data_IF_649618003897
#
_entry.id   IF_649618003897
#
_cell.length_a   1.000
_cell.length_b   1.000
_cell.length_c   1.000
_cell.angle_alpha   90.00
_cell.angle_beta   90.00
_cell.angle_gamma   90.00
#
_symmetry.space_group_name_H-M   'P 1'
#
loop_
_entity.id
_entity.type
_entity.pdbx_description
1 polymer ?
#
# COMPACT_ATOMS: atom_id res chain seq x y z
N UNK A 1 34.40 -63.91 -19.67
CA UNK A 1 33.38 -62.74 -19.94
C UNK A 1 32.55 -62.42 -19.26
N UNK A 2 33.25 -61.04 -18.72
CA UNK A 2 32.33 -60.17 -17.60
C UNK A 2 32.22 -59.31 -18.50
N UNK A 3 30.51 -59.06 -18.44
CA UNK A 3 29.47 -58.35 -18.72
C UNK A 3 29.53 -56.88 -18.18
N UNK A 4 29.95 -55.83 -18.83
CA UNK A 4 30.08 -54.77 -17.95
C UNK A 4 28.64 -53.86 -18.05
N UNK A 5 27.94 -53.74 -17.04
CA UNK A 5 26.22 -53.25 -17.00
C UNK A 5 26.52 -51.86 -16.65
N UNK A 6 26.55 -51.01 -17.91
CA UNK A 6 26.16 -49.57 -17.99
C UNK A 6 24.44 -49.21 -17.66
N UNK A 7 25.30 -48.37 -16.83
CA UNK A 7 23.96 -47.89 -15.96
C UNK A 7 24.03 -46.13 -16.15
N UNK A 8 23.12 -45.69 -17.45
CA UNK A 8 22.72 -44.94 -17.59
C UNK A 8 21.71 -44.01 -16.89
N UNK A 9 22.19 -43.01 -16.04
CA UNK A 9 21.72 -41.91 -15.29
C UNK A 9 20.86 -40.65 -16.01
N UNK A 10 19.67 -40.65 -16.22
CA UNK A 10 18.93 -39.60 -16.78
C UNK A 10 18.59 -38.58 -16.00
N UNK A 11 19.91 -37.70 -15.61
CA UNK A 11 19.02 -36.73 -14.88
C UNK A 11 18.07 -35.31 -15.66
N UNK A 12 16.85 -35.56 -14.99
CA UNK A 12 15.63 -34.95 -15.84
C UNK A 12 15.87 -33.45 -15.15
N UNK A 13 15.83 -32.61 -15.72
CA UNK A 13 16.27 -31.42 -15.56
C UNK A 13 14.87 -30.75 -15.54
N UNK A 14 14.32 -30.92 -14.33
CA UNK A 14 12.88 -30.04 -14.31
C UNK A 14 13.08 -28.26 -14.19
N UNK A 15 12.59 -27.85 -15.76
CA UNK A 15 12.96 -26.33 -15.45
C UNK A 15 11.44 -25.88 -14.46
N UNK A 16 12.24 -25.14 -13.66
CA UNK A 16 10.70 -24.36 -12.89
C UNK A 16 11.08 -23.25 -13.43
N UNK A 17 9.73 -23.18 -14.50
CA UNK A 17 9.46 -21.98 -15.50
C UNK A 17 8.56 -21.10 -14.11
N UNK A 18 9.43 -19.88 -13.75
CA UNK A 18 8.91 -19.15 -12.66
C UNK A 18 7.88 -18.17 -13.66
N UNK A 19 6.60 -18.16 -13.55
CA UNK A 19 5.87 -17.19 -14.32
C UNK A 19 5.62 -15.91 -13.67
N UNK A 20 6.33 -15.06 -13.80
CA UNK A 20 6.30 -13.71 -13.88
C UNK A 20 4.94 -12.72 -14.14
N UNK A 21 4.16 -12.63 -12.99
CA UNK A 21 3.09 -12.50 -13.40
C UNK A 21 3.01 -10.82 -13.61
N UNK A 22 3.58 -10.35 -14.67
CA UNK A 22 3.68 -9.05 -15.50
C UNK A 22 1.71 -8.33 -14.94
N UNK A 23 1.60 -7.60 -14.39
CA UNK A 23 0.39 -7.02 -13.92
C UNK A 23 0.61 -6.17 -15.60
N UNK A 24 -0.96 -6.24 -16.01
CA UNK A 24 -0.77 -5.93 -17.47
C UNK A 24 -1.17 -4.48 -16.97
N UNK A 25 -0.22 -3.46 -17.53
CA UNK A 25 -0.67 -1.90 -17.58
C UNK A 25 -2.07 -1.63 -17.74
N UNK A 26 -2.82 -0.95 -16.87
CA UNK A 26 -4.07 -0.47 -17.38
C UNK A 26 -4.30 0.72 -17.76
N UNK A 27 -4.85 1.16 -18.58
CA UNK A 27 -4.93 2.11 -19.29
C UNK A 27 -6.88 2.24 -19.17
N UNK A 28 -7.07 4.16 -19.47
CA UNK A 28 -7.67 4.57 -19.38
C UNK A 28 -8.21 5.80 -20.88
N UNK A 29 -9.00 5.35 -21.30
CA UNK A 29 -9.58 6.11 -22.47
C UNK A 29 -10.19 7.45 -21.79
N UNK A 30 -9.77 8.56 -21.89
CA UNK A 30 -10.62 10.16 -21.50
C UNK A 30 -12.01 9.69 -22.07
N UNK A 31 -12.90 9.94 -21.33
CA UNK A 31 -14.08 10.61 -21.99
C UNK A 31 -14.80 11.70 -21.35
N UNK A 32 -16.13 12.60 -21.92
CA UNK A 32 -16.14 14.15 -21.59
C UNK A 32 -16.26 13.80 -20.52
N UNK A 33 -15.80 15.03 -19.65
CA UNK A 33 -15.63 15.50 -18.20
C UNK A 33 -14.94 14.50 -17.31
N UNK A 34 -14.06 13.77 -18.14
CA UNK A 34 -13.51 13.50 -17.32
C UNK A 34 -11.65 14.62 -16.89
N UNK A 35 -11.14 14.54 -16.04
CA UNK A 35 -9.90 15.20 -15.51
C UNK A 35 -9.12 14.01 -14.78
N UNK A 36 -7.51 14.37 -14.62
CA UNK A 36 -6.52 13.34 -14.54
C UNK A 36 -6.46 13.54 -12.92
N UNK A 37 -7.57 14.03 -12.51
CA UNK A 37 -7.61 13.88 -10.96
C UNK A 37 -8.86 12.97 -10.49
N UNK A 38 -10.09 13.08 -11.58
CA UNK A 38 -11.04 11.88 -11.23
C UNK A 38 -10.74 10.89 -11.77
N UNK A 39 -9.93 10.77 -12.98
CA UNK A 39 -8.98 9.48 -13.07
C UNK A 39 -8.49 8.65 -12.01
N UNK A 40 -7.45 9.24 -11.48
CA UNK A 40 -6.48 9.25 -10.25
C UNK A 40 -7.68 8.58 -9.41
N UNK A 41 -8.78 9.26 -8.64
CA UNK A 41 -9.22 8.88 -7.84
C UNK A 41 -10.35 7.49 -7.87
N UNK A 42 -11.09 7.39 -9.32
CA UNK A 42 -10.92 5.94 -10.22
C UNK A 42 -10.24 5.19 -10.04
N UNK A 43 -9.27 5.21 -10.00
CA UNK A 43 -7.94 4.04 -10.24
C UNK A 43 -7.32 3.94 -8.77
N UNK A 44 -7.78 4.82 -7.50
CA UNK A 44 -7.01 4.81 -6.36
C UNK A 44 -5.56 5.03 -6.59
N UNK A 45 -5.18 5.98 -7.62
CA UNK A 45 -3.29 6.20 -7.78
C UNK A 45 -3.27 7.34 -7.29
N UNK A 46 -2.17 8.22 -6.71
CA UNK A 46 -2.39 9.38 -6.46
C UNK A 46 -1.67 10.44 -8.00
N UNK A 47 -2.14 11.45 -7.93
CA UNK A 47 -1.80 12.50 -9.14
C UNK A 47 -0.73 12.44 -9.56
N UNK A 48 0.35 12.43 -8.46
CA UNK A 48 1.63 12.75 -9.03
C UNK A 48 1.92 11.20 -9.81
N UNK A 49 1.56 10.05 -9.70
CA UNK A 49 2.09 9.07 -9.78
C UNK A 49 1.13 9.00 -11.49
N UNK A 50 0.02 9.18 -11.35
CA UNK A 50 -0.48 8.90 -12.62
C UNK A 50 0.39 10.05 -13.85
N UNK A 51 0.55 11.50 -13.60
CA UNK A 51 1.36 12.50 -14.41
C UNK A 51 2.61 12.02 -14.23
N UNK A 52 3.55 11.01 -13.51
CA UNK A 52 4.57 10.76 -13.52
C UNK A 52 4.49 9.24 -15.12
N UNK A 53 3.01 8.64 -14.83
CA UNK A 53 3.43 7.62 -15.87
C UNK A 53 3.08 7.85 -17.01
N UNK A 54 2.70 9.25 -17.23
CA UNK A 54 2.15 9.46 -18.51
C UNK A 54 3.17 10.84 -18.90
N UNK A 55 4.53 10.88 -19.49
CA UNK A 55 5.30 12.00 -19.73
C UNK A 55 4.81 12.54 -21.14
N UNK A 56 3.87 11.55 -21.63
CA UNK A 56 3.65 12.30 -23.11
C UNK A 56 2.76 13.07 -23.10
N UNK A 57 2.12 13.63 -22.14
CA UNK A 57 1.08 14.29 -22.03
C UNK A 57 1.53 15.80 -21.47
N UNK A 58 2.11 16.93 -22.44
CA UNK A 58 2.79 17.93 -22.02
C UNK A 58 1.59 18.76 -21.03
N UNK A 59 0.15 19.04 -20.91
CA UNK A 59 -0.34 19.27 -19.85
C UNK A 59 -1.58 18.60 -19.10
N UNK A 60 -1.19 18.47 -18.39
CA UNK A 60 -1.83 16.86 -17.25
C UNK A 60 -3.12 17.70 -16.66
N UNK A 61 -3.43 19.33 -17.42
CA UNK A 61 -4.69 19.84 -16.70
C UNK A 61 -5.75 19.60 -17.68
N UNK A 62 -5.09 19.50 -18.97
CA UNK A 62 -5.77 19.63 -20.13
C UNK A 62 -5.76 18.39 -20.92
N UNK A 63 -7.01 17.41 -20.60
CA UNK A 63 -6.77 16.19 -21.31
C UNK A 63 -8.25 16.24 -22.13
N UNK A 64 -8.08 15.53 -23.50
CA UNK A 64 -9.42 15.41 -24.19
C UNK A 64 -10.04 14.19 -24.33
N UNK A 65 -11.21 13.81 -24.85
CA UNK A 65 -11.74 12.77 -24.91
C UNK A 65 -11.11 12.12 -26.45
N UNK A 66 -11.10 10.60 -25.74
CA UNK A 66 -10.39 9.85 -26.76
C UNK A 66 -8.50 9.29 -26.75
N UNK A 67 -7.78 10.51 -25.83
CA UNK A 67 -6.54 9.94 -25.28
C UNK A 67 -6.64 9.37 -24.03
N UNK A 68 -5.19 8.05 -24.48
CA UNK A 68 -5.30 7.29 -23.51
C UNK A 68 -3.97 7.30 -22.45
N UNK A 69 -4.62 6.99 -21.27
CA UNK A 69 -3.90 7.51 -19.98
C UNK A 69 -3.44 6.10 -18.85
N UNK A 70 -1.89 6.03 -18.88
CA UNK A 70 -1.52 4.70 -18.20
C UNK A 70 -1.78 5.28 -17.14
N UNK A 71 -2.15 4.25 -16.30
CA UNK A 71 -3.19 3.82 -15.08
C UNK A 71 -1.19 3.30 -14.30
N UNK A 72 -1.11 3.61 -13.42
CA UNK A 72 0.14 3.07 -12.65
C UNK A 72 -0.12 1.72 -11.78
N UNK A 73 0.26 0.78 -12.07
CA UNK A 73 -0.33 -0.71 -11.06
C UNK A 73 0.33 -0.26 -9.66
N UNK A 74 -0.80 -0.28 -8.88
CA UNK A 74 -0.39 -0.72 -7.25
C UNK A 74 -0.01 -2.25 -7.64
N UNK A 75 0.99 -2.82 -6.49
CA UNK A 75 1.44 -4.07 -6.79
C UNK A 75 -0.18 -5.09 -5.75
N UNK A 76 -1.05 -5.72 -6.49
CA UNK A 76 -1.79 -6.22 -6.08
C UNK A 76 -1.62 -7.02 -4.81
N UNK A 77 -0.98 -7.59 -4.90
CA UNK A 77 -0.48 -8.82 -3.19
C UNK A 77 0.10 -7.75 -2.40
N UNK A 78 0.56 -6.49 -2.67
CA UNK A 78 0.49 -5.51 -1.19
C UNK A 78 -0.71 -4.95 -0.94
N UNK A 79 -1.68 -4.14 -1.89
CA UNK A 79 -2.85 -3.70 -1.76
C UNK A 79 -3.79 -5.16 -1.05
N UNK A 80 -3.54 -6.15 -1.50
CA UNK A 80 -4.54 -7.54 -0.38
C UNK A 80 -3.48 -7.47 0.79
N UNK A 81 -2.69 -7.33 1.00
CA UNK A 81 -2.40 -7.41 2.57
C UNK A 81 -2.57 -6.78 3.55
N UNK A 82 -2.20 -4.91 3.08
CA UNK A 82 -2.85 -3.86 3.84
C UNK A 82 -4.73 -4.07 3.46
N UNK A 83 -5.19 -4.30 2.89
CA UNK A 83 -7.01 -4.83 2.92
C UNK A 83 -7.12 -5.58 4.21
N UNK A 84 -6.46 -6.61 4.31
CA UNK A 84 -6.09 -7.97 5.11
C UNK A 84 -6.01 -7.10 6.61
N UNK A 85 -5.19 -6.11 6.95
CA UNK A 85 -4.78 -5.49 7.77
C UNK A 85 -6.31 -4.49 8.31
N UNK A 86 -6.37 -3.94 7.46
CA UNK A 86 -8.31 -3.13 8.01
C UNK A 86 -9.03 -4.07 8.19
N UNK A 87 -9.13 -5.01 7.78
CA UNK A 87 -10.26 -6.35 8.43
C UNK A 87 -10.32 -6.82 9.34
N UNK A 88 -9.01 -6.98 9.92
CA UNK A 88 -8.50 -7.61 11.07
C UNK A 88 -9.17 -6.57 12.06
N UNK A 89 -7.83 -5.47 11.77
CA UNK A 89 -8.57 -4.14 12.90
C UNK A 89 -9.90 -3.76 13.29
N UNK A 90 -10.66 -4.21 11.96
CA UNK A 90 -12.03 -3.40 12.19
C UNK A 90 -13.04 -4.68 12.64
N UNK A 91 -12.36 -6.34 12.65
CA UNK A 91 -13.23 -6.90 13.35
C UNK A 91 -12.92 -6.79 14.82
N UNK A 92 -11.24 -6.09 15.60
CA UNK A 92 -11.09 -6.16 16.90
C UNK A 92 -11.75 -5.18 17.39
N UNK A 93 -12.25 -4.07 16.53
CA UNK A 93 -12.63 -2.86 17.24
C UNK A 93 -14.25 -2.91 17.66
N UNK A 94 -15.15 -4.02 16.26
CA UNK A 94 -16.36 -4.15 16.49
C UNK A 94 -16.29 -5.07 17.44
N UNK A 95 -15.66 -6.20 18.11
CA UNK A 95 -15.27 -6.84 19.18
C UNK A 95 -15.36 -6.34 20.44
N UNK A 96 -14.55 -4.40 20.27
CA UNK A 96 -14.55 -3.78 21.27
C UNK A 96 -15.77 -2.80 21.60
N UNK A 97 -16.75 -2.98 20.90
CA UNK A 97 -17.91 -2.19 20.94
C UNK A 97 -17.72 -1.07 20.10
N UNK A 98 -16.16 -0.96 19.62
CA UNK A 98 -16.34 0.33 18.30
C UNK A 98 -17.09 0.07 16.79
N UNK A 99 -17.22 1.25 16.17
CA UNK A 99 -17.47 1.34 14.93
C UNK A 99 -16.35 1.00 14.16
N UNK A 100 -16.17 0.70 12.73
CA UNK A 100 -15.44 -0.14 11.92
C UNK A 100 -15.06 0.97 11.28
N UNK A 101 -13.68 1.54 10.74
CA UNK A 101 -13.02 2.49 9.97
C UNK A 101 -13.33 2.35 8.55
N UNK A 102 -13.38 3.50 8.02
CA UNK A 102 -13.69 3.44 6.71
C UNK A 102 -12.55 3.48 5.85
N UNK A 103 -12.10 2.37 4.74
CA UNK A 103 -11.00 2.51 4.15
C UNK A 103 -10.88 3.65 3.38
N UNK A 104 -9.82 4.13 3.82
CA UNK A 104 -8.73 5.49 2.50
C UNK A 104 -8.35 5.25 2.29
N UNK A 105 -8.35 5.39 0.80
CA UNK A 105 -7.13 5.11 -0.17
C UNK A 105 -6.10 6.19 -0.19
N UNK A 106 -6.38 7.22 -0.46
CA UNK A 106 -5.08 8.24 0.31
C UNK A 106 -4.65 8.15 1.03
N UNK A 107 -4.99 8.03 2.50
CA UNK A 107 -4.28 7.66 3.33
C UNK A 107 -3.81 6.28 3.55
N UNK A 108 -4.11 5.04 2.70
CA UNK A 108 -3.34 4.52 2.07
C UNK A 108 -2.10 4.63 1.51
N UNK A 109 -2.28 5.07 0.45
CA UNK A 109 -0.84 5.99 -0.21
C UNK A 109 0.23 6.72 0.51
N UNK A 110 -0.38 7.62 1.08
CA UNK A 110 0.41 8.23 2.35
C UNK A 110 1.16 7.19 3.33
N UNK A 111 0.45 5.92 3.89
CA UNK A 111 1.24 5.10 4.73
C UNK A 111 1.77 4.08 3.65
N UNK A 112 2.06 4.18 2.38
CA UNK A 112 2.66 3.31 1.81
C UNK A 112 4.16 4.03 1.70
N UNK A 113 3.98 5.58 1.34
CA UNK A 113 5.30 6.26 1.26
C UNK A 113 5.90 6.46 2.10
N UNK A 114 5.27 6.37 3.68
CA UNK A 114 6.45 6.24 4.78
C UNK A 114 6.81 5.03 4.98
N UNK A 115 5.87 3.70 4.69
CA UNK A 115 6.94 2.80 4.44
C UNK A 115 8.09 2.58 4.18
N UNK A 116 7.86 3.08 2.93
CA UNK A 116 8.88 3.26 1.53
C UNK A 116 9.96 4.05 2.23
N UNK A 117 9.77 5.19 2.68
CA UNK A 117 10.77 6.07 3.42
C UNK A 117 11.60 5.79 4.33
N UNK A 118 10.74 5.10 5.22
CA UNK A 118 11.67 3.88 6.43
C UNK A 118 12.61 3.33 5.72
N UNK A 119 12.46 2.58 4.21
CA UNK A 119 13.09 1.78 3.99
C UNK A 119 14.02 2.11 3.16
N UNK A 120 13.88 3.64 2.48
CA UNK A 120 15.03 4.06 1.37
C UNK A 120 16.31 4.89 2.02
N UNK A 121 15.71 5.71 3.31
CA UNK A 121 16.20 6.49 4.22
C UNK A 121 16.67 5.44 5.43
N UNK A 122 16.73 4.09 5.44
CA UNK A 122 16.50 3.13 6.69
C UNK A 122 17.10 3.90 7.85
N UNK A 123 15.63 4.44 8.21
CA UNK A 123 15.14 4.73 9.44
C UNK A 123 14.06 3.83 9.66
N UNK A 124 13.95 3.73 11.07
CA UNK A 124 12.60 3.30 11.80
C UNK A 124 12.01 4.21 12.70
N UNK A 125 11.42 5.17 12.83
CA UNK A 125 10.48 6.02 13.59
C UNK A 125 9.52 6.77 12.51
N UNK A 126 8.48 7.53 13.79
CA UNK A 126 7.56 8.13 13.61
C UNK A 126 8.30 9.76 12.63
N UNK A 127 9.09 10.09 13.18
CA UNK A 127 9.50 11.04 12.21
C UNK A 127 10.48 11.15 11.15
N UNK A 128 9.74 11.40 10.32
CA UNK A 128 10.59 11.00 8.92
C UNK A 128 11.69 12.23 8.31
N UNK A 129 13.10 11.73 8.43
CA UNK A 129 13.71 12.72 7.33
C UNK A 129 13.26 13.62 5.95
N UNK A 130 12.56 13.27 5.79
CA UNK A 130 11.83 14.03 4.51
C UNK A 130 10.78 14.86 4.84
N UNK A 131 9.87 14.32 5.39
CA UNK A 131 8.43 14.62 5.42
C UNK A 131 8.05 15.08 6.98
N UNK A 132 8.74 14.86 7.73
CA UNK A 132 8.53 15.39 8.88
C UNK A 132 7.68 14.19 10.01
N UNK A 133 7.02 15.12 10.82
CA UNK A 133 6.01 14.03 11.23
C UNK A 133 4.77 13.51 10.15
N UNK A 134 3.95 12.02 11.33
CA UNK A 134 3.44 11.59 10.48
C UNK A 134 2.31 12.67 10.29
N UNK A 135 1.90 13.31 10.88
CA UNK A 135 0.93 14.51 10.70
C UNK A 135 1.30 16.00 9.73
N UNK A 136 2.54 15.77 9.81
CA UNK A 136 3.21 16.98 8.85
C UNK A 136 2.87 16.45 7.28
N UNK A 137 3.41 15.02 7.24
CA UNK A 137 3.38 14.39 5.99
C UNK A 137 1.66 14.15 5.26
N UNK A 138 1.08 13.81 6.29
CA UNK A 138 -0.34 13.65 5.94
C UNK A 138 -1.10 14.99 5.02
N UNK A 139 -0.80 15.93 5.77
CA UNK A 139 -0.85 17.18 5.32
C UNK A 139 -0.02 18.24 4.30
N UNK A 140 0.88 17.17 3.99
CA UNK A 140 1.63 17.87 2.55
C UNK A 140 0.99 16.39 1.49
N UNK A 141 0.66 15.74 1.82
CA UNK A 141 -0.23 14.88 0.73
C UNK A 141 -1.86 15.46 0.53
N UNK A 142 -2.45 16.67 1.17
CA UNK A 142 -3.32 17.41 1.19
C UNK A 142 -4.50 16.36 2.22
N UNK A 143 -4.29 15.65 2.85
CA UNK A 143 -5.09 15.07 3.95
C UNK A 143 -5.13 15.83 5.29
N UNK A 144 -6.78 15.80 5.17
CA UNK A 144 -7.75 16.69 5.98
C UNK A 144 -8.01 16.02 7.30
N UNK A 145 -8.28 16.25 8.70
CA UNK A 145 -8.81 15.80 9.51
C UNK A 145 -8.88 16.84 10.81
N UNK A 146 -9.39 16.19 11.71
CA UNK A 146 -9.15 17.22 13.17
C UNK A 146 -8.82 16.08 13.99
N UNK A 147 -8.79 14.52 14.04
CA UNK A 147 -7.86 13.79 15.03
C UNK A 147 -7.12 13.30 14.17
N UNK A 148 -5.82 12.58 14.40
CA UNK A 148 -4.35 11.81 13.86
C UNK A 148 -4.01 10.81 14.84
N UNK A 149 -3.43 9.49 14.20
CA UNK A 149 -2.61 8.92 14.76
C UNK A 149 -1.90 8.08 13.82
N UNK A 150 -0.77 7.34 13.61
CA UNK A 150 0.13 6.22 13.65
C UNK A 150 1.04 5.55 14.56
N UNK A 151 0.72 3.91 13.33
CA UNK A 151 1.02 2.94 13.88
C UNK A 151 2.46 2.43 13.16
N UNK A 152 3.59 2.03 13.34
CA UNK A 152 4.48 1.43 12.70
C UNK A 152 5.22 0.25 12.85
N UNK A 153 5.78 -0.75 12.21
CA UNK A 153 6.02 -2.26 12.64
C UNK A 153 7.11 -2.34 11.07
N UNK A 154 8.13 -3.16 11.69
CA UNK A 154 9.05 -3.58 10.64
C UNK A 154 9.18 -4.81 11.06
N UNK A 155 9.41 -6.20 9.96
CA UNK A 155 9.70 -7.52 10.06
C UNK A 155 8.77 -8.19 10.50
N UNK A 156 7.52 -8.00 10.53
CA UNK A 156 6.43 -8.87 10.39
C UNK A 156 6.27 -9.36 8.85
N UNK A 157 5.79 -10.50 8.79
CA UNK A 157 5.62 -11.06 7.31
C UNK A 157 4.12 -10.75 6.76
N UNK A 158 3.20 -11.13 8.06
CA UNK A 158 1.87 -11.45 7.62
C UNK A 158 0.96 -10.29 8.06
N UNK A 159 -0.68 -10.49 7.65
CA UNK A 159 -1.33 -8.96 8.23
C UNK A 159 -1.71 -9.10 9.82
N UNK A 160 -1.98 -10.83 9.97
CA UNK A 160 -1.67 -11.27 11.47
C UNK A 160 -1.06 -10.94 12.49
N UNK A 161 0.57 -10.86 12.12
CA UNK A 161 1.69 -10.72 12.71
C UNK A 161 1.67 -9.83 13.21
N UNK A 162 1.48 -8.39 12.28
CA UNK A 162 1.91 -7.05 12.82
C UNK A 162 0.71 -6.58 13.51
N UNK A 163 -0.71 -7.03 12.95
CA UNK A 163 -2.08 -6.92 14.38
C UNK A 163 -1.67 -7.06 15.65
N UNK A 164 -0.97 -8.30 15.41
CA UNK A 164 -0.87 -9.34 16.94
C UNK A 164 -0.11 -8.43 17.88
N UNK A 165 0.93 -7.91 16.90
CA UNK A 165 2.23 -6.78 17.42
C UNK A 165 2.05 -5.76 17.41
N UNK A 166 0.81 -4.88 17.34
CA UNK A 166 0.61 -3.77 17.30
C UNK A 166 -0.60 -3.90 18.64
N UNK A 167 -1.42 -4.75 18.78
CA UNK A 167 -2.12 -5.49 19.76
C UNK A 167 -1.59 -5.17 21.37
N UNK A 168 -0.38 -6.12 21.17
CA UNK A 168 0.49 -6.27 22.19
C UNK A 168 0.98 -4.77 22.84
N UNK A 169 0.85 -4.50 21.78
CA UNK A 169 1.68 -2.83 22.43
C UNK A 169 0.75 -1.78 23.06
N UNK A 170 0.71 -1.35 24.17
CA UNK A 170 -0.08 0.17 24.62
C UNK A 170 -0.61 0.87 23.88
N UNK A 171 0.56 1.53 23.50
CA UNK A 171 0.35 2.71 22.89
C UNK A 171 -0.55 2.33 21.14
N UNK A 172 0.23 1.10 20.49
CA UNK A 172 -0.35 1.22 18.98
C UNK A 172 -1.71 0.63 19.25
N UNK A 173 -1.85 -0.10 20.54
CA UNK A 173 -3.53 -0.85 20.68
C UNK A 173 -4.51 0.21 21.14
N UNK A 174 -3.56 1.62 21.30
CA UNK A 174 -4.76 2.69 22.06
C UNK A 174 -5.11 3.29 20.77
N UNK A 175 -4.74 3.35 19.81
CA UNK A 175 -4.52 4.22 18.07
C UNK A 175 -5.58 2.92 17.61
N UNK A 176 -5.39 1.67 17.91
CA UNK A 176 -6.57 0.96 17.30
C UNK A 176 -8.11 0.90 17.82
N UNK A 177 -8.11 1.27 18.92
CA UNK A 177 -8.88 1.61 20.09
C UNK A 177 -9.11 2.86 19.90
N UNK A 178 -8.96 3.90 19.51
CA UNK A 178 -9.32 4.93 20.15
C UNK A 178 -10.71 5.53 18.74
N UNK A 179 -11.81 6.08 19.54
CA UNK A 179 -13.27 6.36 19.20
C UNK A 179 -13.58 7.36 18.14
N UNK A 180 -12.07 7.78 18.28
CA UNK A 180 -12.28 9.36 17.41
C UNK A 180 -11.94 9.38 15.94
N UNK A 181 -11.49 7.67 15.90
CA UNK A 181 -11.14 7.83 14.32
C UNK A 181 -12.44 7.02 14.00
N UNK A 182 -12.06 7.60 12.25
CA UNK A 182 -13.35 7.29 11.53
C UNK A 182 -12.65 6.80 10.21
N UNK A 183 -11.17 6.42 9.80
CA UNK A 183 -11.22 6.20 8.83
C UNK A 183 -9.45 5.59 9.11
N UNK A 184 -9.13 4.82 7.69
CA UNK A 184 -7.79 3.85 7.90
C UNK A 184 -7.63 3.62 6.77
N UNK A 185 -5.94 4.20 6.81
CA UNK A 185 -5.65 3.58 5.78
C UNK A 185 -3.90 3.10 6.33
N UNK A 186 -3.17 1.65 5.20
CA UNK A 186 -2.21 0.93 5.98
C UNK A 186 -1.55 0.95 4.39
N UNK A 187 -0.40 0.94 4.68
CA UNK A 187 0.98 0.73 4.04
C UNK A 187 1.48 0.12 3.72
N UNK A 188 2.05 -0.56 2.64
CA UNK A 188 2.96 -1.99 3.50
C UNK A 188 4.21 -2.18 2.13
N UNK A 189 5.72 -2.82 2.70
CA UNK A 189 6.50 -2.89 1.86
C UNK A 189 7.14 -4.06 2.50
N UNK A 190 7.07 -4.91 1.34
CA UNK A 190 7.52 -5.99 1.46
C UNK A 190 8.73 -5.99 1.62
N UNK A 191 10.02 -5.47 0.98
CA UNK A 191 11.77 -5.41 1.25
C UNK A 191 11.72 -5.02 2.94
N UNK A 192 11.83 -5.75 3.35
CA UNK A 192 12.14 -5.72 4.45
C UNK A 192 11.36 -5.27 5.75
N UNK A 193 10.16 -5.58 4.83
CA UNK A 193 8.71 -6.05 6.08
C UNK A 193 8.30 -4.58 6.70
N UNK A 194 8.39 -3.14 6.10
CA UNK A 194 7.96 -2.33 6.51
C UNK A 194 6.41 -2.38 6.71
N UNK A 195 6.08 -1.32 7.43
CA UNK A 195 4.08 -1.66 7.70
C UNK A 195 4.33 -0.07 8.21
N UNK A 196 3.14 0.72 8.01
CA UNK A 196 2.48 1.85 8.66
C UNK A 196 1.12 1.85 8.64
N UNK A 197 0.38 2.49 10.18
CA UNK A 197 -1.55 2.53 9.81
C UNK A 197 -0.88 3.90 10.32
N UNK A 198 -2.07 4.29 9.62
CA UNK A 198 -2.79 5.97 9.31
C UNK A 198 -3.87 5.64 9.89
N UNK A 199 -4.31 6.94 11.21
CA UNK A 199 -6.03 7.01 11.32
C UNK A 199 -6.18 8.27 11.17
N UNK A 200 -7.31 8.48 10.64
CA UNK A 200 -7.83 9.82 11.04
C UNK A 200 -9.54 9.79 11.67
N UNK A 201 -9.70 11.20 12.11
CA UNK A 201 -11.11 11.61 12.77
C UNK A 201 -11.42 12.67 11.68
N UNK A 202 -12.37 12.96 10.90
CA UNK A 202 -13.33 13.31 10.33
C UNK A 202 -14.28 14.25 10.95
#
# INVERSE_FOLDING_TARGET
MKKLLVLVLSVALIAVTFSVNVSAATSHTVVAGDTMWKIAVRYEVGLSEIKKANPQISNPDLIYPGQVINIPSTESSVTSYEKEVIRLVNEIRVKNGLRELKYNWELCRVARYKSQDMKDNRYFSHTSPVYGSPFQMMKSFGITYRTAGENIAKGQTTPQMVVDAWMNSSGHRANILNASYTEIGVGYVASGNYWTQMFIGK
#
